data_IF_625132474756
#
_entry.id   IF_625132474756
#
_cell.length_a   1.000
_cell.length_b   1.000
_cell.length_c   1.000
_cell.angle_alpha   90.00
_cell.angle_beta   90.00
_cell.angle_gamma   90.00
#
_symmetry.space_group_name_H-M   'P 1'
#
loop_
_entity.id
_entity.type
_entity.pdbx_description
1 polymer ?
#
# COMPACT_ATOMS: atom_id res chain seq x y z
N UNK A 1 9.67 12.12 2.38
CA UNK A 1 9.94 11.73 3.43
C UNK A 1 11.21 12.68 3.54
N UNK A 2 11.31 13.65 5.01
CA UNK A 2 11.71 14.40 5.64
C UNK A 2 12.34 13.90 6.90
N UNK A 3 12.10 12.41 7.48
CA UNK A 3 12.66 11.81 8.40
C UNK A 3 12.55 11.96 9.95
N UNK A 4 11.50 12.71 10.23
CA UNK A 4 10.79 12.65 11.74
C UNK A 4 9.99 12.13 12.21
N UNK A 5 9.36 11.09 11.35
CA UNK A 5 8.76 10.69 11.95
C UNK A 5 7.11 10.21 10.67
N UNK A 6 6.48 9.41 11.17
CA UNK A 6 5.34 8.90 10.28
C UNK A 6 3.99 10.27 11.04
N UNK A 7 3.24 11.04 9.68
CA UNK A 7 2.24 11.54 10.15
C UNK A 7 1.03 11.55 9.73
N UNK A 8 -0.21 11.83 10.57
CA UNK A 8 -1.37 11.55 9.51
C UNK A 8 -2.26 13.06 9.44
N UNK A 9 -2.65 12.80 8.84
CA UNK A 9 -4.12 13.97 8.60
C UNK A 9 -5.31 13.23 8.73
N UNK A 10 -6.06 13.67 9.65
CA UNK A 10 -7.97 13.08 9.73
C UNK A 10 -8.87 13.72 8.71
N UNK A 11 -9.51 12.72 9.04
CA UNK A 11 -10.73 12.53 7.88
C UNK A 11 -11.00 14.07 7.46
N UNK A 12 -11.30 15.08 8.17
CA UNK A 12 -11.49 16.25 7.49
C UNK A 12 -10.14 17.27 7.23
N UNK A 13 -9.58 16.28 7.54
CA UNK A 13 -7.92 17.38 7.05
C UNK A 13 -7.55 17.72 5.60
N UNK A 14 -8.39 16.97 4.69
CA UNK A 14 -8.75 16.90 3.28
C UNK A 14 -10.15 16.11 2.93
N UNK A 15 -11.06 17.33 3.12
CA UNK A 15 -12.50 17.57 2.84
C UNK A 15 -12.81 16.54 1.15
N UNK A 16 -13.47 15.46 1.22
CA UNK A 16 -13.41 14.49 0.16
C UNK A 16 -12.18 13.68 -0.68
N UNK A 17 -11.78 13.61 0.13
CA UNK A 17 -10.52 12.30 0.06
C UNK A 17 -11.45 11.06 0.32
N UNK A 18 -11.81 10.29 -0.94
CA UNK A 18 -12.71 9.02 -1.00
C UNK A 18 -12.05 8.02 -1.24
N UNK A 19 -11.63 6.93 -0.50
CA UNK A 19 -10.99 5.70 -1.00
C UNK A 19 -11.49 4.62 -1.04
N UNK A 20 -11.30 3.51 -1.64
CA UNK A 20 -11.69 1.98 -1.36
C UNK A 20 -11.21 1.21 -0.59
N UNK A 21 -10.94 1.62 0.52
CA UNK A 21 -9.97 0.44 1.55
C UNK A 21 -10.04 -1.35 1.16
N UNK A 22 -11.46 -1.44 0.98
CA UNK A 22 -11.95 -3.03 1.11
C UNK A 22 -11.72 -3.58 -0.42
N UNK A 23 -11.73 -2.67 -1.31
CA UNK A 23 -11.91 -3.48 -2.85
C UNK A 23 -13.49 -3.62 -3.05
N UNK A 24 -13.88 -3.20 -2.34
CA UNK A 24 -15.52 -3.52 -2.63
C UNK A 24 -16.43 -2.39 -3.47
N UNK A 25 -15.45 -1.80 -4.23
CA UNK A 25 -16.24 -0.85 -4.94
C UNK A 25 -16.59 0.40 -4.23
N UNK A 26 -16.82 0.54 -3.35
CA UNK A 26 -17.13 2.07 -2.23
C UNK A 26 -16.33 2.69 -1.60
N UNK A 27 -16.15 3.99 -2.30
CA UNK A 27 -15.16 4.82 -1.47
C UNK A 27 -15.73 5.67 -0.52
N UNK A 28 -15.32 5.34 0.89
CA UNK A 28 -15.45 5.94 1.89
C UNK A 28 -14.47 7.22 2.08
N UNK A 29 -14.63 8.30 2.93
CA UNK A 29 -14.17 9.42 3.85
C UNK A 29 -12.84 9.08 4.86
N UNK A 30 -12.22 9.03 4.57
CA UNK A 30 -10.59 8.45 5.55
C UNK A 30 -9.49 9.17 5.87
N UNK A 31 -8.96 9.03 6.63
CA UNK A 31 -7.93 9.48 6.90
C UNK A 31 -6.48 9.58 6.20
N UNK A 32 -5.92 10.25 6.14
CA UNK A 32 -4.69 10.04 5.01
C UNK A 32 -3.06 10.50 5.73
N UNK A 33 -1.87 9.87 5.65
CA UNK A 33 -0.97 10.29 5.71
C UNK A 33 -0.39 11.69 5.02
N UNK A 34 0.52 12.54 6.35
CA UNK A 34 0.97 13.98 5.15
C UNK A 34 1.53 13.76 4.11
N UNK A 35 1.73 15.12 3.82
CA UNK A 35 2.07 15.20 2.33
C UNK A 35 3.67 14.96 2.48
N UNK A 36 4.15 15.05 3.11
CA UNK A 36 5.81 15.15 3.16
C UNK A 36 5.97 13.09 3.23
N UNK A 37 5.19 12.69 3.92
CA UNK A 37 5.34 11.33 3.96
C UNK A 37 4.54 10.29 2.61
N UNK A 38 4.51 9.30 2.80
CA UNK A 38 4.18 8.18 1.44
C UNK A 38 3.56 6.72 2.08
N UNK A 39 2.50 6.53 0.90
CA UNK A 39 2.14 5.85 1.05
C UNK A 39 2.96 4.40 0.35
N UNK A 40 3.34 3.14 0.67
CA UNK A 40 3.69 2.27 -0.63
C UNK A 40 2.89 1.31 -1.06
N UNK A 41 3.03 1.37 -2.45
CA UNK A 41 1.47 0.86 -3.36
C UNK A 41 2.69 -0.24 -4.10
N UNK A 42 1.47 -0.43 -4.85
CA UNK A 42 1.72 -1.33 -6.20
C UNK A 42 0.54 -1.36 -7.09
N UNK A 43 0.62 -1.37 -8.45
CA UNK A 43 -0.42 -1.29 -9.05
C UNK A 43 -0.53 -2.85 -9.68
N UNK A 44 -1.69 -3.35 -9.46
CA UNK A 44 -1.58 -5.13 -9.61
C UNK A 44 -2.43 -4.99 -10.66
N UNK A 45 -3.39 -4.04 -11.32
CA UNK A 45 -3.90 -4.50 -12.77
C UNK A 45 -3.51 -3.91 -14.10
N UNK A 46 -1.85 -2.71 -13.51
CA UNK A 46 -1.38 -2.06 -14.62
C UNK A 46 -1.97 -1.05 -15.23
N UNK A 47 -3.01 -0.74 -14.57
CA UNK A 47 -4.08 0.70 -15.59
C UNK A 47 -3.08 1.90 -15.03
N UNK A 48 -2.21 1.96 -14.45
CA UNK A 48 -1.50 3.50 -13.73
C UNK A 48 -1.94 3.95 -12.74
N UNK A 49 -2.97 3.71 -12.17
CA UNK A 49 -4.07 4.34 -10.95
C UNK A 49 -3.64 3.46 -9.73
N UNK A 50 -3.58 3.54 -8.76
CA UNK A 50 -3.65 3.03 -7.14
C UNK A 50 -5.16 3.05 -6.86
N UNK A 51 -6.00 2.21 -7.10
CA UNK A 51 -7.73 2.74 -7.30
C UNK A 51 -8.28 2.37 -5.74
N UNK A 52 -8.09 0.80 -5.39
CA UNK A 52 -8.47 0.39 -4.21
C UNK A 52 -7.25 -0.48 -3.72
N UNK A 53 -7.85 -0.92 -2.08
CA UNK A 53 -6.86 -1.28 -1.07
C UNK A 53 -6.09 -2.41 -1.27
N UNK A 54 -6.35 -3.23 -2.07
CA UNK A 54 -5.63 -4.27 -2.38
C UNK A 54 -4.08 -3.90 -3.00
N UNK A 55 -3.95 -3.04 -3.56
CA UNK A 55 -3.37 -1.85 -4.17
C UNK A 55 -2.29 -1.28 -3.18
N UNK A 56 -2.38 -1.40 -1.99
CA UNK A 56 -1.74 -0.59 -0.53
C UNK A 56 -1.19 -2.09 -0.22
N UNK A 57 0.15 -1.75 0.23
CA UNK A 57 0.66 -2.53 0.83
C UNK A 57 0.05 -2.97 2.59
N UNK A 58 -0.82 -3.78 2.72
CA UNK A 58 -1.19 -4.02 3.99
C UNK A 58 -1.72 -5.43 4.30
N UNK A 59 -2.67 -6.09 5.47
CA UNK A 59 -3.02 -6.94 5.49
C UNK A 59 -4.19 -7.04 4.23
N UNK A 60 -4.66 -6.03 3.78
CA UNK A 60 -5.65 -6.43 2.54
C UNK A 60 -4.93 -6.70 1.03
N UNK A 61 -3.21 -7.01 1.00
CA UNK A 61 -3.06 -7.29 -0.13
C UNK A 61 -2.64 -9.02 -0.14
N UNK A 62 -2.83 -8.96 -0.94
CA UNK A 62 -3.03 -10.66 -1.64
C UNK A 62 -1.23 -11.26 -1.47
N UNK A 63 -1.28 -12.47 -1.34
CA UNK A 63 -0.02 -13.02 -1.64
C UNK A 63 0.06 -14.13 -3.13
N UNK A 64 1.01 -14.42 -3.07
CA UNK A 64 1.02 -15.16 -4.53
C UNK A 64 0.16 -16.68 -4.33
N UNK A 65 -0.31 -17.31 -3.54
CA UNK A 65 -0.95 -18.58 -2.50
C UNK A 65 -2.37 -18.06 -2.78
N UNK A 66 -2.51 -16.58 -2.87
CA UNK A 66 -4.13 -16.35 -3.15
C UNK A 66 -4.71 -16.14 -1.39
N UNK A 67 -4.41 -16.02 -0.36
CA UNK A 67 -4.58 -15.75 1.03
C UNK A 67 -4.24 -14.36 1.14
N UNK A 68 -4.26 -13.86 2.31
CA UNK A 68 -4.34 -11.99 2.62
C UNK A 68 -2.96 -12.35 3.80
N UNK A 69 -2.28 -11.32 2.97
CA UNK A 69 -1.06 -11.22 4.41
C UNK A 69 -1.99 -10.72 5.86
N UNK A 70 -0.37 -11.01 6.58
CA UNK A 70 -0.78 -11.12 7.98
C UNK A 70 -0.71 -9.80 8.52
N UNK A 71 0.39 -8.79 7.50
CA UNK A 71 0.48 -7.57 7.69
C UNK A 71 1.17 -7.24 6.31
N UNK A 72 1.70 -5.61 6.23
CA UNK A 72 2.53 -5.25 5.61
C UNK A 72 3.90 -5.60 4.72
N UNK A 73 4.47 -6.02 6.04
CA UNK A 73 5.64 -6.65 5.60
C UNK A 73 5.87 -8.12 5.49
N UNK A 74 4.64 -8.78 5.57
CA UNK A 74 4.68 -10.30 4.96
C UNK A 74 4.43 -10.56 3.31
N UNK A 75 3.48 -9.06 3.18
CA UNK A 75 3.68 -8.92 1.95
C UNK A 75 4.81 -8.61 1.10
N UNK A 76 5.93 -7.26 1.52
CA UNK A 76 6.89 -7.14 0.83
C UNK A 76 7.86 -8.54 0.79
N UNK A 77 7.89 -9.32 1.56
CA UNK A 77 9.14 -10.76 1.98
C UNK A 77 8.45 -11.27 0.33
N UNK A 78 7.07 -11.22 -0.28
CA UNK A 78 6.91 -12.22 -1.79
C UNK A 78 7.56 -11.88 -2.48
N UNK A 79 8.05 -10.56 -2.36
CA UNK A 79 8.64 -9.67 -3.89
C UNK A 79 10.48 -9.73 -3.83
N UNK A 80 10.86 -10.61 -2.75
CA UNK A 80 12.27 -11.07 -2.52
C UNK A 80 12.31 -11.92 -3.53
N UNK A 81 13.25 -11.68 -4.65
CA UNK A 81 13.15 -13.11 -5.64
C UNK A 81 14.05 -13.74 -5.71
N UNK A 82 14.85 -13.47 -4.77
CA UNK A 82 16.69 -13.86 -4.57
C UNK A 82 17.15 -14.20 -2.86
N UNK A 83 16.14 -14.30 -1.99
CA UNK A 83 16.13 -14.48 -1.00
C UNK A 83 16.82 -13.79 0.12
N UNK A 84 17.54 -12.96 0.22
CA UNK A 84 18.61 -12.09 0.56
C UNK A 84 18.13 -11.26 1.58
N UNK A 85 16.76 -11.36 2.28
CA UNK A 85 15.62 -10.19 2.65
C UNK A 85 15.79 -8.33 2.56
N UNK A 86 15.97 -8.19 0.74
CA UNK A 86 15.72 -6.87 0.94
C UNK A 86 15.77 -6.33 -0.32
N UNK A 87 14.53 -5.83 -0.30
CA UNK A 87 13.91 -5.67 -1.78
C UNK A 87 14.69 -4.61 -2.35
N UNK A 88 15.15 -4.94 -3.36
CA UNK A 88 16.18 -3.94 -4.08
C UNK A 88 16.19 -4.17 -5.97
N UNK A 89 17.07 -3.25 -6.65
CA UNK A 89 16.80 -3.93 -7.99
C UNK A 89 17.87 -5.02 -8.64
N UNK A 90 17.99 -5.92 -7.32
CA UNK A 90 18.31 -7.59 -7.83
C UNK A 90 16.83 -7.96 -8.23
N UNK A 91 15.85 -7.50 -7.23
CA UNK A 91 14.25 -8.43 -7.48
C UNK A 91 13.75 -7.90 -8.51
N UNK A 92 13.14 -8.54 -9.45
CA UNK A 92 12.10 -8.80 -10.57
C UNK A 92 10.69 -7.78 -10.65
N UNK A 93 10.71 -7.13 -8.98
CA UNK A 93 9.50 -6.44 -8.99
C UNK A 93 10.00 -4.48 -8.19
N UNK A 94 10.63 -4.68 -8.42
CA UNK A 94 11.58 -3.11 -8.04
C UNK A 94 11.31 -2.36 -9.12
#
# INVERSE_FOLDING_TARGET
MDGDGIETVATKGFSGALFDHRNQGIRTATGWVSADDGLLVRDLNGNGIIDNGAELFGDNTKLADGSFAKHGYAALAELDSNGDNIINAADAAF
#
